data_IF_331215656983
#
_entry.id   IF_331215656983
#
_cell.length_a   1.000
_cell.length_b   1.000
_cell.length_c   1.000
_cell.angle_alpha   90.00
_cell.angle_beta   90.00
_cell.angle_gamma   90.00
#
_symmetry.space_group_name_H-M   'P 1'
#
loop_
_entity.id
_entity.type
_entity.pdbx_description
1 polymer ?
#
# COMPACT_ATOMS: atom_id res chain seq x y z
N UNK A 1 17.42 -16.69 0.35
CA UNK A 1 18.90 -16.18 0.38
C UNK A 1 18.66 -15.43 -1.44
N UNK A 2 18.23 -14.37 -1.22
CA UNK A 2 18.92 -13.58 -2.58
C UNK A 2 19.33 -12.25 -2.32
N UNK A 3 20.35 -11.71 -2.75
CA UNK A 3 21.11 -10.62 -1.79
C UNK A 3 20.08 -9.31 -2.10
N UNK A 4 20.18 -8.41 -0.51
CA UNK A 4 20.17 -6.98 -1.24
C UNK A 4 21.97 -6.22 -1.46
N UNK A 5 21.27 -5.57 -2.45
CA UNK A 5 22.28 -4.54 -2.77
C UNK A 5 21.59 -3.73 -3.55
N UNK A 6 22.19 -2.22 -2.97
CA UNK A 6 21.68 -1.11 -3.87
C UNK A 6 20.69 0.08 -2.99
N UNK A 7 21.63 0.83 -2.22
CA UNK A 7 21.58 2.26 -1.50
C UNK A 7 20.14 2.43 -0.71
N UNK A 8 19.85 2.40 0.08
CA UNK A 8 18.40 2.63 1.00
C UNK A 8 19.07 4.22 1.53
N UNK A 9 19.98 4.82 1.45
CA UNK A 9 20.48 5.76 2.66
C UNK A 9 20.44 7.18 2.42
N UNK A 10 18.74 7.56 1.51
CA UNK A 10 18.51 8.60 1.42
C UNK A 10 16.72 8.61 0.59
N UNK A 11 16.05 8.06 0.65
CA UNK A 11 14.78 8.00 -0.07
C UNK A 11 13.87 7.77 1.51
N UNK A 12 12.96 9.39 1.63
CA UNK A 12 12.42 9.13 2.68
C UNK A 12 11.36 7.98 3.25
N UNK A 13 11.08 7.97 4.29
CA UNK A 13 10.38 6.60 4.52
C UNK A 13 9.25 6.70 4.14
N UNK A 14 8.57 7.06 3.05
CA UNK A 14 7.56 6.48 2.23
C UNK A 14 7.92 4.95 1.42
N UNK A 15 7.09 3.95 2.50
CA UNK A 15 6.30 2.97 1.23
C UNK A 15 5.20 3.33 0.53
N UNK A 16 5.50 2.68 -0.90
CA UNK A 16 3.81 2.63 -1.51
C UNK A 16 3.24 1.81 -1.42
N UNK A 17 1.78 2.17 -1.55
CA UNK A 17 0.62 1.12 -1.20
C UNK A 17 -0.21 1.26 -2.14
N UNK A 18 -0.98 0.24 -2.87
CA UNK A 18 -2.11 -0.07 -3.55
C UNK A 18 -3.70 0.36 -2.72
N UNK A 19 -4.41 0.62 -3.70
CA UNK A 19 -5.86 1.33 -2.89
C UNK A 19 -6.58 1.68 -3.81
N UNK A 20 -7.97 1.69 -3.56
CA UNK A 20 -8.80 1.80 -4.78
C UNK A 20 -9.77 3.35 -4.06
N UNK A 21 -9.61 4.08 -4.78
CA UNK A 21 -10.37 5.41 -4.79
C UNK A 21 -11.38 6.20 -5.09
N UNK A 22 -11.97 5.18 -5.94
CA UNK A 22 -13.17 5.48 -6.57
C UNK A 22 -14.65 5.03 -5.49
N UNK A 23 -14.56 4.65 -4.35
CA UNK A 23 -15.39 4.60 -3.48
C UNK A 23 -15.90 5.47 -3.01
N UNK A 24 -17.25 5.43 -2.48
CA UNK A 24 -18.12 6.50 -1.77
C UNK A 24 -17.58 6.62 -0.41
N UNK A 25 -17.26 8.15 0.23
CA UNK A 25 -16.74 7.90 1.57
C UNK A 25 -17.28 6.79 2.54
N UNK A 26 -16.76 6.16 3.25
CA UNK A 26 -16.91 5.24 4.18
C UNK A 26 -16.57 5.71 5.62
N UNK A 27 -17.98 5.47 6.13
CA UNK A 27 -18.07 6.32 7.95
C UNK A 27 -17.71 5.15 8.50
N UNK A 28 -16.32 4.96 9.59
CA UNK A 28 -16.05 4.30 10.11
C UNK A 28 -15.66 4.33 11.52
N UNK A 29 -17.06 4.57 12.69
CA UNK A 29 -16.81 5.12 13.66
C UNK A 29 -16.37 6.71 13.40
N UNK A 30 -15.68 7.41 14.38
CA UNK A 30 -15.53 9.24 14.67
C UNK A 30 -15.19 9.18 13.15
N UNK A 31 -14.45 8.51 12.22
CA UNK A 31 -13.32 8.53 11.25
C UNK A 31 -14.28 8.28 9.83
N UNK A 32 -14.36 9.56 8.79
CA UNK A 32 -14.25 8.92 7.27
C UNK A 32 -13.51 8.29 6.50
N UNK A 33 -13.70 7.73 5.84
CA UNK A 33 -12.60 6.79 4.98
C UNK A 33 -12.80 7.41 3.65
N UNK A 34 -12.02 8.34 3.01
CA UNK A 34 -12.40 8.35 1.35
C UNK A 34 -11.83 7.20 0.08
N UNK A 35 -10.73 6.35 0.93
CA UNK A 35 -10.14 5.12 -0.27
C UNK A 35 -10.26 3.67 0.85
N UNK A 36 -10.19 3.15 -0.03
CA UNK A 36 -9.83 1.68 0.25
C UNK A 36 -8.69 0.95 0.12
N UNK A 37 -7.46 0.83 1.43
CA UNK A 37 -6.07 0.52 1.16
C UNK A 37 -6.48 -1.08 0.91
N UNK A 38 -5.86 -1.57 0.21
CA UNK A 38 -5.63 -3.38 -0.49
C UNK A 38 -5.11 -4.08 0.03
N UNK A 39 -4.94 -5.26 0.46
CA UNK A 39 -4.56 -6.24 1.12
C UNK A 39 -4.59 -7.88 1.34
N UNK A 40 -4.15 -8.72 1.50
CA UNK A 40 -4.51 -10.10 1.56
C UNK A 40 -4.49 -10.81 2.83
N UNK A 41 -5.32 -11.04 3.51
CA UNK A 41 -5.06 -12.33 4.75
C UNK A 41 -4.19 -13.11 4.79
N UNK A 42 -2.94 -13.41 5.47
CA UNK A 42 -1.99 -14.29 5.23
C UNK A 42 -3.20 -15.91 6.48
N UNK A 43 -2.01 -17.09 6.57
CA UNK A 43 -2.26 -18.12 7.18
C UNK A 43 -3.10 -17.77 8.85
N UNK A 44 -2.99 -16.85 9.19
CA UNK A 44 -2.79 -16.12 10.68
C UNK A 44 -3.83 -15.46 10.80
N UNK A 45 -4.50 -15.25 9.92
CA UNK A 45 -5.28 -13.80 9.67
C UNK A 45 -4.51 -12.37 9.57
N UNK A 46 -3.55 -12.58 9.45
CA UNK A 46 -2.71 -11.08 9.60
C UNK A 46 -3.11 -10.51 8.53
N UNK A 47 -3.11 -8.80 8.37
CA UNK A 47 -3.36 -8.41 7.15
C UNK A 47 -1.87 -7.85 6.42
N UNK A 48 -1.69 -8.33 5.17
CA UNK A 48 -0.32 -7.99 4.62
C UNK A 48 -0.61 -7.31 2.98
N UNK A 49 -0.26 -5.57 3.48
CA UNK A 49 -0.03 -4.72 2.22
C UNK A 49 0.14 -5.14 1.08
N UNK A 50 -0.90 -4.92 0.08
CA UNK A 50 -0.04 -4.69 -1.30
C UNK A 50 0.74 -3.60 -1.78
N UNK A 51 2.15 -3.89 -1.76
CA UNK A 51 2.63 -2.79 -2.56
C UNK A 51 3.76 -3.55 -3.58
N UNK A 52 3.43 -2.42 -4.51
CA UNK A 52 4.17 -2.43 -5.91
C UNK A 52 5.71 -3.04 -5.47
N UNK A 53 6.22 -3.70 -6.75
CA UNK A 53 7.64 -4.83 -6.73
C UNK A 53 8.80 -3.31 -6.78
N UNK A 54 8.61 -2.15 -7.74
CA UNK A 54 9.18 -1.42 -7.89
C UNK A 54 9.09 -0.06 -7.72
N UNK A 55 9.52 1.00 -7.48
CA UNK A 55 9.22 2.37 -7.32
C UNK A 55 8.28 3.04 -8.91
N UNK A 56 7.13 3.15 -8.13
CA UNK A 56 6.02 3.44 -9.12
C UNK A 56 5.64 5.22 -9.36
N UNK A 57 5.64 6.16 -9.54
CA UNK A 57 5.01 7.51 -9.65
C UNK A 57 3.78 6.95 -8.96
N UNK A 58 3.40 8.05 -7.56
CA UNK A 58 2.12 8.03 -7.11
C UNK A 58 1.31 8.15 -7.86
N UNK A 59 -0.05 7.69 -7.81
CA UNK A 59 -1.79 7.47 -8.44
C UNK A 59 -1.68 7.54 -9.92
N UNK A 60 -0.53 6.65 -9.81
CA UNK A 60 0.12 5.54 -11.33
C UNK A 60 -1.49 4.85 -11.24
N UNK A 61 -1.99 4.34 -11.76
CA UNK A 61 -3.48 3.50 -12.21
C UNK A 61 -3.05 1.76 -12.01
N UNK A 62 -3.40 1.05 -11.57
CA UNK A 62 -3.43 -0.47 -11.37
C UNK A 62 -3.89 -0.96 -12.49
N UNK A 63 -3.71 -1.32 -13.95
CA UNK A 63 -4.04 -1.83 -15.29
C UNK A 63 -4.23 -3.51 -15.16
#
# INVERSE_FOLDING_TARGET
>A
MQERDGDATNVAHTNEYSGVINFASKKIGPFMSEFLTTGFKDKEGNIILVIPEFNVPNCEKLL
#
